data_IF_728346352175
#
_entry.id   IF_728346352175
#
_cell.length_a   1.000
_cell.length_b   1.000
_cell.length_c   1.000
_cell.angle_alpha   90.00
_cell.angle_beta   90.00
_cell.angle_gamma   90.00
#
_symmetry.space_group_name_H-M   'P 1'
#
loop_
_entity.id
_entity.type
_entity.pdbx_description
1 polymer ?
#
# COMPACT_ATOMS: atom_id res chain seq x y z
N UNK A 1 37.38 -20.03 -43.90
CA UNK A 1 35.73 -20.75 -43.34
C UNK A 1 35.09 -19.43 -42.44
N UNK A 2 34.45 -19.08 -42.83
CA UNK A 2 33.92 -17.64 -42.46
C UNK A 2 32.57 -18.55 -41.59
N UNK A 3 32.94 -18.55 -40.35
CA UNK A 3 31.39 -19.08 -39.57
C UNK A 3 30.41 -17.77 -39.47
N UNK A 4 28.72 -17.95 -39.93
CA UNK A 4 28.60 -17.32 -40.21
C UNK A 4 27.87 -17.15 -38.57
N UNK A 5 28.33 -15.86 -38.34
CA UNK A 5 27.45 -15.72 -36.55
C UNK A 5 26.23 -14.72 -36.85
N UNK A 6 26.01 -14.49 -37.65
CA UNK A 6 24.44 -13.77 -37.87
C UNK A 6 23.21 -14.21 -37.59
N UNK A 7 22.43 -15.50 -37.11
CA UNK A 7 22.07 -15.46 -36.69
C UNK A 7 22.01 -15.13 -34.93
N UNK A 8 23.14 -15.15 -34.14
CA UNK A 8 23.41 -14.93 -32.73
C UNK A 8 23.51 -14.00 -32.58
N UNK A 9 23.94 -12.63 -33.80
CA UNK A 9 23.94 -11.27 -33.31
C UNK A 9 22.53 -10.76 -33.81
N UNK A 10 21.64 -11.19 -34.27
CA UNK A 10 20.38 -10.59 -34.69
C UNK A 10 19.34 -11.26 -33.50
N UNK A 11 19.53 -12.17 -33.05
CA UNK A 11 19.17 -12.31 -31.70
C UNK A 11 19.56 -11.90 -30.44
N UNK A 12 21.08 -11.26 -29.85
CA UNK A 12 21.20 -10.63 -29.30
C UNK A 12 20.57 -9.05 -29.58
N UNK A 13 20.35 -8.85 -30.17
CA UNK A 13 20.21 -7.37 -30.66
C UNK A 13 18.82 -7.37 -30.37
N UNK A 14 17.85 -8.20 -30.98
CA UNK A 14 16.47 -8.40 -30.48
C UNK A 14 15.89 -8.40 -29.22
N UNK A 15 16.86 -9.54 -28.48
CA UNK A 15 16.56 -9.69 -26.74
C UNK A 15 17.02 -8.58 -26.44
N UNK A 16 18.07 -7.54 -26.62
CA UNK A 16 18.45 -5.80 -26.09
C UNK A 16 17.17 -5.52 -26.28
N UNK A 17 16.75 -5.04 -27.68
CA UNK A 17 15.89 -4.11 -28.05
C UNK A 17 14.35 -4.77 -27.58
N UNK A 18 14.02 -5.76 -27.21
CA UNK A 18 12.97 -6.12 -26.26
C UNK A 18 13.18 -5.91 -24.82
N UNK A 19 14.46 -6.32 -24.10
CA UNK A 19 14.67 -5.67 -23.09
C UNK A 19 14.47 -4.11 -22.47
N UNK A 20 14.90 -3.66 -23.72
CA UNK A 20 15.27 -1.89 -23.71
C UNK A 20 13.82 -1.70 -23.55
N UNK A 21 12.80 -2.00 -24.45
CA UNK A 21 11.45 -1.67 -24.68
C UNK A 21 10.29 -1.73 -23.21
N UNK A 22 10.70 -3.09 -22.84
CA UNK A 22 10.20 -3.42 -21.64
C UNK A 22 10.62 -2.97 -20.28
N UNK A 23 11.73 -2.23 -20.06
CA UNK A 23 11.95 -1.38 -19.12
C UNK A 23 12.11 -0.17 -18.77
N UNK A 24 12.00 0.32 -20.47
CA UNK A 24 11.47 1.81 -20.87
C UNK A 24 9.77 1.97 -20.50
N UNK A 25 9.54 0.90 -21.28
CA UNK A 25 7.96 1.06 -21.20
C UNK A 25 7.40 0.95 -19.43
N UNK A 26 8.11 0.29 -18.21
CA UNK A 26 8.10 -0.03 -17.18
C UNK A 26 7.86 1.20 -16.85
N UNK A 27 9.72 2.01 -16.68
CA UNK A 27 9.83 3.12 -16.05
C UNK A 27 9.44 4.22 -16.60
N UNK A 28 8.50 4.90 -17.55
CA UNK A 28 7.56 4.99 -18.38
C UNK A 28 6.34 5.15 -17.34
N UNK A 29 5.81 3.73 -17.23
CA UNK A 29 4.25 3.85 -16.90
C UNK A 29 4.76 3.87 -15.16
N UNK A 30 5.44 3.42 -14.39
CA UNK A 30 5.87 4.17 -13.02
C UNK A 30 5.95 5.56 -12.59
N UNK A 31 6.62 6.71 -13.85
CA UNK A 31 7.24 7.62 -13.53
C UNK A 31 5.40 8.37 -13.78
N UNK A 32 4.70 7.90 -14.65
CA UNK A 32 3.60 8.67 -15.19
C UNK A 32 2.06 8.23 -14.31
N UNK A 33 2.07 7.03 -13.80
CA UNK A 33 1.36 6.64 -12.70
C UNK A 33 1.88 6.71 -11.51
N UNK A 34 2.25 7.92 -11.13
CA UNK A 34 3.21 8.38 -10.23
C UNK A 34 3.67 7.45 -8.92
N UNK A 35 4.22 6.07 -9.61
CA UNK A 35 4.08 5.31 -8.77
C UNK A 35 4.94 5.14 -7.15
N UNK A 36 6.27 6.51 -7.63
CA UNK A 36 6.96 7.02 -6.57
C UNK A 36 6.25 7.48 -5.15
N UNK A 37 4.22 7.76 -4.93
CA UNK A 37 3.91 8.34 -4.52
C UNK A 37 3.97 6.86 -2.90
N UNK A 38 4.28 6.06 -3.55
CA UNK A 38 4.37 4.69 -2.25
C UNK A 38 6.38 4.72 -1.68
N UNK A 39 6.98 5.60 -1.84
CA UNK A 39 8.75 6.47 -1.56
C UNK A 39 8.10 7.28 -0.33
N UNK A 40 6.94 8.43 -0.15
CA UNK A 40 6.55 9.18 0.39
C UNK A 40 5.38 8.96 1.52
N UNK A 41 5.42 9.93 2.59
CA UNK A 41 4.55 9.77 3.63
C UNK A 41 3.28 10.53 3.62
N UNK A 42 3.22 11.70 2.46
CA UNK A 42 2.56 12.89 2.13
C UNK A 42 1.40 11.92 1.84
N UNK A 43 0.22 12.30 2.81
CA UNK A 43 -1.59 11.50 2.29
C UNK A 43 -1.45 12.16 1.15
N UNK A 44 -1.19 13.19 0.92
CA UNK A 44 -1.82 13.80 -1.03
C UNK A 44 -1.23 13.06 -2.11
N UNK A 45 -0.12 11.97 -1.55
CA UNK A 45 0.36 10.89 -2.62
C UNK A 45 -0.53 9.62 -2.59
N UNK A 46 -1.33 9.39 -1.71
CA UNK A 46 -2.78 8.68 -1.48
C UNK A 46 -3.44 8.79 -2.44
N UNK A 47 -4.36 10.14 -2.54
CA UNK A 47 -5.08 10.75 -3.52
C UNK A 47 -4.66 11.16 -4.92
N UNK A 48 -3.71 10.73 -5.40
CA UNK A 48 -3.27 10.42 -6.59
C UNK A 48 -3.68 9.15 -7.35
N UNK A 49 -4.49 8.46 -6.66
CA UNK A 49 -5.32 7.21 -7.28
C UNK A 49 -7.01 8.09 -7.01
N UNK A 50 -7.61 8.55 -7.85
CA UNK A 50 -9.01 9.07 -7.66
C UNK A 50 -10.13 8.37 -7.31
N UNK A 51 -9.55 6.71 -6.92
CA UNK A 51 -10.84 5.97 -5.88
C UNK A 51 -10.54 6.38 -4.39
N UNK A 52 -9.53 6.84 -4.22
CA UNK A 52 -8.38 7.39 -2.77
C UNK A 52 -9.21 8.44 -2.02
N UNK A 53 -9.72 9.40 -3.21
CA UNK A 53 -10.34 10.63 -2.52
C UNK A 53 -11.24 11.04 -1.50
N UNK A 54 -12.18 10.30 -2.05
CA UNK A 54 -13.24 9.70 -0.61
C UNK A 54 -12.67 9.61 0.53
N UNK A 55 -11.76 8.75 0.92
CA UNK A 55 -10.89 8.00 2.05
C UNK A 55 -10.01 9.57 2.60
N UNK A 56 -9.29 10.23 1.61
CA UNK A 56 -8.41 11.21 1.79
C UNK A 56 -8.98 12.31 2.67
N UNK A 57 -10.76 12.94 1.38
CA UNK A 57 -11.43 13.32 2.24
C UNK A 57 -11.98 13.53 3.59
N UNK A 58 -12.20 12.05 4.01
CA UNK A 58 -12.76 11.53 5.09
C UNK A 58 -11.81 11.82 5.97
N UNK A 59 -10.49 11.61 5.79
CA UNK A 59 -9.44 11.91 6.75
C UNK A 59 -9.35 13.56 7.51
N UNK A 60 -9.29 14.26 6.39
CA UNK A 60 -9.25 15.39 6.31
C UNK A 60 -9.94 16.18 7.48
N UNK A 61 -10.86 15.54 7.63
CA UNK A 61 -12.65 15.95 8.28
C UNK A 61 -12.11 14.55 10.24
N UNK A 62 -11.16 13.91 10.24
CA UNK A 62 -11.17 12.71 11.27
C UNK A 62 -10.47 13.28 12.21
N UNK A 63 -10.67 12.49 13.53
CA UNK A 63 -10.13 13.30 14.90
C UNK A 63 -8.46 12.95 14.67
N UNK A 64 -8.30 11.89 14.13
CA UNK A 64 -6.51 11.76 14.31
C UNK A 64 -5.56 12.69 12.99
N UNK A 65 -6.59 13.25 12.03
CA UNK A 65 -5.64 14.03 11.21
C UNK A 65 -5.08 15.26 11.58
N UNK A 66 -4.84 15.26 13.02
CA UNK A 66 -3.84 16.72 13.74
C UNK A 66 -2.22 15.79 13.79
N UNK A 67 -2.85 14.44 13.81
CA UNK A 67 -1.33 13.45 14.49
C UNK A 67 -1.04 12.79 14.16
N UNK A 68 -1.85 11.98 12.90
CA UNK A 68 -1.65 10.85 12.21
C UNK A 68 -1.66 11.12 10.88
N UNK A 69 -0.70 10.44 9.71
CA UNK A 69 -1.23 10.79 8.52
C UNK A 69 -1.41 8.77 7.72
N UNK A 70 -2.03 8.72 6.89
CA UNK A 70 -2.26 7.61 6.02
C UNK A 70 -1.14 6.39 6.69
N UNK A 71 0.42 6.85 6.48
CA UNK A 71 0.88 5.84 6.76
C UNK A 71 1.39 5.18 8.06
N UNK A 72 0.93 5.79 9.12
CA UNK A 72 1.76 5.74 10.72
C UNK A 72 -0.15 4.34 10.92
N UNK A 73 -1.41 4.72 10.46
CA UNK A 73 -1.96 3.41 10.38
C UNK A 73 -2.26 2.56 9.50
N UNK A 74 -1.51 2.65 8.16
CA UNK A 74 -1.42 1.47 7.08
C UNK A 74 -0.28 0.98 7.11
N UNK A 75 1.20 1.49 7.40
CA UNK A 75 2.08 0.51 7.78
C UNK A 75 2.36 0.46 9.01
N UNK A 76 3.11 -0.93 9.37
CA UNK A 76 4.06 -1.35 10.36
C UNK A 76 5.30 -0.58 10.79
N UNK A 77 5.16 0.06 12.22
CA UNK A 77 6.47 0.36 12.28
C UNK A 77 8.00 -0.13 12.07
N UNK A 78 9.10 0.88 11.80
CA UNK A 78 10.31 0.55 11.22
C UNK A 78 10.79 0.43 9.74
N UNK A 79 11.85 0.83 9.52
CA UNK A 79 12.01 0.97 8.22
C UNK A 79 12.08 -0.06 6.94
N UNK A 80 12.12 -1.64 7.33
CA UNK A 80 12.31 -2.53 6.53
C UNK A 80 10.59 -2.71 6.58
N UNK A 81 9.76 -2.91 7.60
CA UNK A 81 8.33 -3.66 7.26
C UNK A 81 7.72 -2.76 6.77
N UNK A 82 8.13 -1.02 6.93
CA UNK A 82 7.26 -0.18 6.07
C UNK A 82 7.24 -0.67 4.92
N UNK A 83 8.53 -0.23 4.04
CA UNK A 83 8.51 -0.32 2.49
C UNK A 83 8.42 -1.04 1.98
N UNK A 84 8.09 -2.44 2.48
CA UNK A 84 8.03 -3.82 2.09
C UNK A 84 6.13 -4.32 2.10
N UNK A 85 5.83 -3.45 2.97
CA UNK A 85 4.26 -3.35 3.15
C UNK A 85 3.96 -2.45 1.62
N UNK A 86 4.47 -1.26 1.51
CA UNK A 86 4.35 -0.51 0.75
C UNK A 86 4.92 -0.77 -0.74
N UNK A 87 5.75 -1.44 -1.00
CA UNK A 87 5.98 -2.46 -2.07
C UNK A 87 4.98 -2.91 -2.31
N UNK A 88 4.82 -4.37 -1.19
CA UNK A 88 3.60 -5.50 -1.67
C UNK A 88 2.11 -4.58 -1.90
N UNK A 89 1.82 -3.51 -1.31
CA UNK A 89 0.40 -3.13 -1.24
C UNK A 89 0.94 -2.36 -2.82
N UNK A 90 1.95 -1.61 -2.93
CA UNK A 90 1.81 -0.91 -4.32
C UNK A 90 1.63 -1.80 -5.53
N UNK A 91 2.09 -2.95 -5.69
CA UNK A 91 2.04 -3.91 -6.35
C UNK A 91 0.58 -3.95 -6.89
N UNK A 92 -0.13 -5.36 -5.93
CA UNK A 92 -1.22 -5.40 -5.12
C UNK A 92 -2.82 -4.42 -5.93
N UNK A 93 -1.76 -3.40 -5.28
CA UNK A 93 -2.95 -2.08 -6.03
C UNK A 93 -2.95 -1.66 -7.38
N UNK A 94 -1.80 -1.69 -7.87
CA UNK A 94 -1.47 -1.64 -9.47
C UNK A 94 -1.86 -2.86 -10.67
N UNK A 95 -1.57 -4.06 -9.90
CA UNK A 95 -2.41 -5.24 -10.39
C UNK A 95 -4.13 -5.48 -10.16
N UNK A 96 -4.94 -5.01 -8.91
CA UNK A 96 -6.17 -5.39 -9.26
C UNK A 96 -6.73 -3.62 -9.86
N UNK A 97 -6.05 -2.78 -9.96
CA UNK A 97 -6.89 -1.75 -10.41
C UNK A 97 -6.76 -1.68 -12.14
N UNK A 98 -5.93 -2.30 -12.30
CA UNK A 98 -5.28 -2.38 -14.35
C UNK A 98 -6.14 -3.85 -14.49
N UNK A 99 -6.39 -4.82 -13.89
CA UNK A 99 -7.55 -5.74 -13.76
C UNK A 99 -8.53 -5.69 -13.49
N UNK A 100 -9.55 -4.55 -13.30
CA UNK A 100 -10.71 -4.36 -12.73
C UNK A 100 -10.84 -5.38 -11.93
N UNK A 101 -9.98 -5.99 -11.10
CA UNK A 101 -10.35 -7.13 -9.96
C UNK A 101 -10.45 -6.57 -8.53
N UNK A 102 -11.11 -5.22 -8.13
CA UNK A 102 -10.94 -5.09 -6.79
C UNK A 102 -12.68 -4.93 -6.26
N UNK A 103 -12.90 -4.99 -5.05
CA UNK A 103 -14.65 -4.90 -4.51
C UNK A 103 -14.93 -3.32 -4.87
N UNK A 104 -16.09 -3.00 -5.21
CA UNK A 104 -16.16 -2.12 -4.75
C UNK A 104 -17.94 -1.98 -3.72
N UNK A 105 -17.63 -1.20 -2.67
CA UNK A 105 -16.61 -0.85 -2.22
C UNK A 105 -15.70 -1.06 -1.75
N UNK A 106 -14.49 0.17 -1.80
CA UNK A 106 -12.77 -1.08 -1.50
C UNK A 106 -12.88 -1.27 -0.07
N UNK A 107 -12.72 -2.56 0.24
CA UNK A 107 -12.65 -3.37 1.41
C UNK A 107 -10.66 -3.40 2.04
N UNK A 108 -10.84 -3.42 3.13
CA UNK A 108 -9.10 -3.79 3.64
C UNK A 108 -8.91 -5.22 3.33
N UNK A 109 -7.89 -5.78 3.53
CA UNK A 109 -7.11 -7.15 3.30
C UNK A 109 -6.98 -7.11 4.65
N UNK A 110 -7.24 -8.14 5.33
CA UNK A 110 -6.59 -9.04 6.31
C UNK A 110 -5.71 -8.96 7.29
N UNK A 111 -4.86 -8.82 6.28
CA UNK A 111 -2.84 -8.32 6.56
C UNK A 111 -3.20 -6.54 7.16
N UNK A 112 -3.76 -6.03 5.99
CA UNK A 112 -3.34 -4.50 5.87
C UNK A 112 -4.46 -3.98 7.47
N UNK A 113 -5.39 -4.84 7.62
CA UNK A 113 -6.46 -4.94 8.83
C UNK A 113 -5.85 -5.12 10.28
N UNK A 114 -4.36 -6.21 10.06
CA UNK A 114 -3.64 -6.56 11.45
C UNK A 114 -3.21 -5.37 11.42
N UNK A 115 -2.25 -5.20 10.63
CA UNK A 115 -1.36 -3.57 10.81
C UNK A 115 -2.26 -2.69 11.32
N UNK A 116 -2.84 -1.97 10.28
CA UNK A 116 -4.10 -0.99 11.41
C UNK A 116 -4.42 -1.37 12.63
N UNK A 117 -4.63 -2.61 13.60
CA UNK A 117 -4.81 -3.12 14.96
C UNK A 117 -3.65 -2.42 15.42
N UNK A 118 -2.24 -3.26 15.22
CA UNK A 118 -1.25 -2.88 16.12
C UNK A 118 -1.04 -1.76 15.78
N UNK A 119 -1.19 -0.41 14.86
CA UNK A 119 -0.88 0.86 14.94
C UNK A 119 -1.92 1.44 16.10
N UNK A 120 -3.52 1.54 16.18
CA UNK A 120 -3.94 1.57 17.65
C UNK A 120 -2.90 1.35 18.84
N UNK A 121 -3.11 0.18 18.66
CA UNK A 121 -2.03 -0.56 20.04
C UNK A 121 -0.92 0.70 20.07
N UNK A 122 -0.12 0.84 19.15
CA UNK A 122 1.60 1.16 19.35
C UNK A 122 1.05 2.91 20.15
N UNK A 123 -0.27 3.35 19.52
CA UNK A 123 -0.18 4.83 20.21
C UNK A 123 -1.19 4.84 21.11
N UNK A 124 -2.04 4.05 21.41
CA UNK A 124 -2.40 3.81 22.60
C UNK A 124 -2.51 2.98 23.82
N UNK A 125 -0.90 2.13 23.57
CA UNK A 125 -0.31 1.44 24.27
C UNK A 125 -1.25 1.33 26.09
N UNK A 126 -0.90 2.44 26.44
CA UNK A 126 -1.28 2.38 27.87
C UNK A 126 -2.73 2.57 28.11
N UNK A 127 -3.59 3.03 27.49
CA UNK A 127 -5.13 2.55 27.00
C UNK A 127 -5.33 1.06 27.24
N UNK A 128 -4.71 0.61 26.00
CA UNK A 128 -4.94 -0.65 25.52
C UNK A 128 -4.53 -1.94 26.45
N UNK A 129 -3.24 -1.72 27.49
CA UNK A 129 -2.70 -2.51 28.08
C UNK A 129 -3.93 -3.06 29.06
N UNK A 130 -5.37 -2.05 29.90
CA UNK A 130 -5.81 -3.04 31.08
C UNK A 130 -7.22 -3.15 29.78
N UNK A 131 -7.37 -3.22 28.48
CA UNK A 131 -8.47 -3.76 27.28
C UNK A 131 -7.95 -4.91 26.95
N UNK A 132 -6.51 -5.28 26.87
CA UNK A 132 -6.49 -6.40 25.62
C UNK A 132 -6.20 -7.53 26.54
N UNK A 133 -6.24 -7.57 27.61
CA UNK A 133 -6.41 -8.45 28.61
C UNK A 133 -7.98 -9.07 28.29
N UNK A 134 -8.60 -8.18 28.63
CA UNK A 134 -10.34 -8.47 28.34
C UNK A 134 -11.05 -9.31 26.85
N UNK A 135 -9.99 -8.60 26.03
CA UNK A 135 -10.57 -8.69 24.31
C UNK A 135 -9.36 -9.77 23.10
N UNK A 136 -8.03 -10.61 24.26
CA UNK A 136 -7.71 -11.34 23.36
C UNK A 136 -6.74 -10.42 22.23
N UNK A 137 -5.23 -9.73 23.01
CA UNK A 137 -4.37 -9.19 22.43
C UNK A 137 -3.96 -9.43 20.96
N UNK A 138 -4.76 -10.11 20.54
CA UNK A 138 -4.71 -10.96 19.00
C UNK A 138 -5.31 -10.47 18.16
N UNK A 139 -4.62 -9.67 17.01
CA UNK A 139 -5.84 -8.81 15.81
C UNK A 139 -6.76 -9.68 14.97
N UNK A 140 -6.21 -11.19 15.35
CA UNK A 140 -7.02 -12.21 14.55
C UNK A 140 -8.31 -12.84 15.44
N UNK A 141 -7.93 -12.61 16.87
CA UNK A 141 -9.27 -13.54 17.58
C UNK A 141 -9.75 -12.74 18.87
N UNK A 142 -9.72 -11.54 18.69
CA UNK A 142 -10.31 -10.26 19.83
C UNK A 142 -11.13 -9.24 18.57
N UNK A 143 -11.58 -8.19 19.31
CA UNK A 143 -12.61 -7.58 19.10
C UNK A 143 -11.77 -6.83 18.54
N UNK A 144 -11.50 -6.24 17.12
CA UNK A 144 -10.97 -5.45 16.86
C UNK A 144 -11.55 -3.46 17.16
N UNK A 145 -10.68 -3.04 17.43
CA UNK A 145 -10.97 -1.91 17.75
C UNK A 145 -11.61 -0.61 16.40
N UNK A 146 -11.25 -1.22 15.67
CA UNK A 146 -12.50 -0.75 14.54
C UNK A 146 -13.75 -0.75 14.19
N UNK A 147 -13.91 -2.13 15.11
CA UNK A 147 -15.28 -2.17 15.43
C UNK A 147 -15.86 -1.42 16.20
N UNK A 148 -15.62 -0.82 16.78
CA UNK A 148 -16.43 0.13 17.91
C UNK A 148 -15.81 2.15 17.28
N UNK A 149 -15.00 2.08 16.67
CA UNK A 149 -13.83 3.19 15.98
C UNK A 149 -13.49 3.23 15.00
N UNK A 150 -14.30 3.36 14.28
CA UNK A 150 -15.03 3.26 12.51
C UNK A 150 -14.46 4.34 12.28
N UNK A 151 -14.44 5.62 13.05
CA UNK A 151 -14.63 6.66 11.84
C UNK A 151 -13.23 7.88 12.33
N UNK A 152 -12.59 7.01 13.36
CA UNK A 152 -11.62 8.12 13.96
C UNK A 152 -10.38 7.98 12.70
N UNK A 153 -10.26 7.77 11.33
CA UNK A 153 -9.07 7.58 10.60
C UNK A 153 -9.96 8.57 8.97
N UNK A 154 -10.98 7.34 8.85
CA UNK A 154 -11.90 8.24 7.64
C UNK A 154 -13.49 7.15 7.85
N UNK A 155 -14.33 7.63 7.45
CA UNK A 155 -15.94 6.87 7.60
C UNK A 155 -15.66 5.60 6.34
N UNK A 156 -15.96 4.61 6.56
CA UNK A 156 -16.55 4.42 5.21
C UNK A 156 -17.73 4.21 4.82
#
# INVERSE_FOLDING_TARGET
MTRQSWPAARLITATALLFGLMVGTGLYTFVYAKGYSYLTNDPQACANCHIMRAHFDAWTRASHRAVAVCNDCHTPPGLIPKYVTKARNGFWHSFYFTTGRYPDPLRITPRNHDVTELACRKCHADLTADIDPAHNASPRNGISCTTCHNDVGHIE
#
